data_IF_820166152993
#
_entry.id   IF_820166152993
#
_cell.length_a   1.000
_cell.length_b   1.000
_cell.length_c   1.000
_cell.angle_alpha   90.00
_cell.angle_beta   90.00
_cell.angle_gamma   90.00
#
_symmetry.space_group_name_H-M   'P 1'
#
loop_
_entity.id
_entity.type
_entity.pdbx_description
1 polymer ?
#
# COMPACT_ATOMS: atom_id res chain seq x y z
N UNK A 1 -48.78 23.81 -26.75
CA UNK A 1 -49.16 24.47 -25.38
C UNK A 1 -49.09 23.26 -24.19
N UNK A 2 -48.45 23.74 -23.47
CA UNK A 2 -48.50 23.69 -21.73
C UNK A 2 -49.64 23.50 -21.30
N UNK A 3 -49.73 22.99 -20.27
CA UNK A 3 -48.75 22.56 -19.34
C UNK A 3 -49.84 21.58 -18.45
N UNK A 4 -49.67 20.79 -17.54
CA UNK A 4 -49.21 20.88 -15.93
C UNK A 4 -49.09 20.33 -15.14
N UNK A 5 -48.00 19.84 -14.33
CA UNK A 5 -47.39 19.01 -13.31
C UNK A 5 -48.41 19.06 -12.26
N UNK A 6 -48.77 17.59 -11.27
CA UNK A 6 -47.85 17.48 -9.87
C UNK A 6 -48.67 16.11 -9.32
N UNK A 7 -47.43 15.30 -8.56
CA UNK A 7 -47.38 14.49 -8.03
C UNK A 7 -48.17 13.85 -7.32
N UNK A 8 -48.68 12.53 -6.83
CA UNK A 8 -48.96 11.80 -5.74
C UNK A 8 -47.86 10.32 -5.08
N UNK A 9 -47.36 10.80 -3.90
CA UNK A 9 -46.63 9.55 -3.50
C UNK A 9 -47.05 8.46 -3.21
N UNK A 10 -46.58 7.00 -3.08
CA UNK A 10 -47.30 6.09 -2.97
C UNK A 10 -45.92 5.75 -1.45
N UNK A 11 -46.82 5.92 -0.56
CA UNK A 11 -46.08 5.16 1.05
C UNK A 11 -46.81 3.94 0.49
N UNK A 12 -46.00 2.79 1.26
CA UNK A 12 -45.74 1.32 1.42
C UNK A 12 -45.44 1.19 2.78
N UNK A 13 -46.63 0.84 3.64
CA UNK A 13 -46.19 0.55 4.94
C UNK A 13 -45.84 -1.17 4.88
N UNK A 14 -44.55 -1.28 5.48
CA UNK A 14 -44.28 -3.10 5.99
C UNK A 14 -45.21 -3.02 7.22
N UNK A 15 -45.84 -3.94 7.27
CA UNK A 15 -46.34 -4.53 8.78
C UNK A 15 -47.77 -6.05 8.57
N UNK A 16 -46.53 -6.57 9.09
CA UNK A 16 -47.70 -7.85 9.10
C UNK A 16 -46.63 -8.74 8.68
N UNK A 17 -47.11 -10.48 8.90
CA UNK A 17 -47.00 -11.09 10.20
C UNK A 17 -46.29 -12.24 10.08
N UNK A 18 -45.52 -12.36 11.33
CA UNK A 18 -45.69 -13.74 12.04
C UNK A 18 -46.23 -15.09 12.09
N UNK A 19 -45.49 -15.55 11.49
CA UNK A 19 -46.13 -17.21 12.05
C UNK A 19 -44.96 -17.88 12.27
N UNK A 20 -45.68 -18.42 13.76
CA UNK A 20 -44.88 -18.88 14.72
C UNK A 20 -44.93 -20.34 14.41
N UNK A 21 -44.17 -21.04 13.58
CA UNK A 21 -44.14 -22.38 13.72
C UNK A 21 -43.16 -22.83 12.43
N UNK A 22 -41.52 -23.04 12.80
CA UNK A 22 -40.48 -24.00 12.49
C UNK A 22 -39.39 -24.03 13.14
N UNK A 23 -39.53 -23.91 14.60
CA UNK A 23 -38.25 -24.54 15.40
C UNK A 23 -38.08 -25.95 15.10
N UNK A 24 -37.48 -26.64 14.42
CA UNK A 24 -36.25 -27.49 14.95
C UNK A 24 -36.27 -27.93 13.17
N UNK A 25 -34.56 -28.15 13.19
CA UNK A 25 -33.71 -28.49 11.89
C UNK A 25 -33.20 -27.16 11.48
N UNK A 26 -32.49 -25.88 11.69
CA UNK A 26 -31.23 -25.50 10.83
C UNK A 26 -30.06 -25.04 11.63
N UNK A 27 -29.57 -26.12 12.69
CA UNK A 27 -28.59 -26.10 13.32
C UNK A 27 -27.13 -26.62 12.55
N UNK A 28 -27.31 -26.43 11.44
CA UNK A 28 -26.05 -27.14 10.86
C UNK A 28 -25.47 -26.36 8.99
N UNK A 29 -25.21 -25.30 8.94
CA UNK A 29 -24.80 -24.63 8.23
C UNK A 29 -24.28 -23.15 8.08
N UNK A 30 -24.69 -22.40 9.32
CA UNK A 30 -23.78 -21.12 9.49
C UNK A 30 -22.19 -21.10 9.66
N UNK A 31 -21.72 -21.30 8.74
CA UNK A 31 -20.42 -20.85 8.87
C UNK A 31 -20.19 -19.59 9.24
N UNK A 32 -20.10 -19.06 10.30
CA UNK A 32 -19.97 -17.94 10.88
C UNK A 32 -18.68 -17.45 10.33
N UNK A 33 -19.08 -16.85 9.08
CA UNK A 33 -18.05 -15.64 9.04
C UNK A 33 -17.96 -14.63 10.00
N UNK A 34 -17.14 -14.67 10.97
CA UNK A 34 -16.95 -13.78 12.22
C UNK A 34 -16.71 -12.44 10.92
N UNK A 35 -17.47 -11.28 10.71
CA UNK A 35 -16.99 -9.98 10.06
C UNK A 35 -16.42 -9.81 11.61
N UNK A 36 -14.96 -9.59 12.06
CA UNK A 36 -14.54 -8.54 13.13
C UNK A 36 -15.01 -7.20 12.98
N UNK A 37 -15.69 -7.07 13.67
CA UNK A 37 -16.60 -5.56 13.46
C UNK A 37 -15.14 -4.72 13.93
N UNK A 38 -14.52 -3.48 13.14
CA UNK A 38 -12.82 -2.76 13.79
C UNK A 38 -13.81 -2.09 14.98
N UNK A 39 -12.60 -2.05 15.99
CA UNK A 39 -12.82 -1.00 17.22
C UNK A 39 -12.75 0.53 16.47
N UNK A 40 -13.63 1.56 17.60
CA UNK A 40 -14.13 2.50 16.71
C UNK A 40 -13.33 3.62 16.61
N UNK A 41 -12.19 3.25 17.28
CA UNK A 41 -10.90 4.36 16.88
C UNK A 41 -10.03 4.50 15.05
N UNK A 42 -10.20 3.14 14.42
CA UNK A 42 -10.03 2.77 13.43
C UNK A 42 -11.20 2.76 12.44
N UNK A 43 -12.46 2.89 12.72
CA UNK A 43 -13.54 3.17 11.83
C UNK A 43 -13.56 5.05 11.89
N UNK A 44 -13.30 5.67 13.02
CA UNK A 44 -13.14 7.25 13.08
C UNK A 44 -12.02 7.42 12.22
N UNK A 45 -10.77 7.31 12.55
CA UNK A 45 -10.01 7.56 11.52
C UNK A 45 -9.81 6.99 10.63
N UNK A 46 -10.66 5.96 9.55
CA UNK A 46 -10.86 5.93 8.54
C UNK A 46 -11.80 7.03 7.55
N UNK A 47 -13.21 7.17 8.74
CA UNK A 47 -14.34 8.29 8.07
C UNK A 47 -13.61 9.08 8.09
N UNK A 48 -12.03 9.90 9.09
CA UNK A 48 -11.58 11.34 8.39
C UNK A 48 -10.89 11.19 7.32
N UNK A 49 -9.99 10.19 6.97
CA UNK A 49 -9.32 9.93 5.92
C UNK A 49 -10.17 9.57 4.63
N UNK A 50 -11.34 9.50 4.63
CA UNK A 50 -12.65 9.33 3.58
C UNK A 50 -12.99 10.49 3.07
N UNK A 51 -12.91 11.47 3.93
CA UNK A 51 -13.01 12.63 4.14
C UNK A 51 -12.24 13.64 3.35
N UNK A 52 -11.05 13.19 3.82
CA UNK A 52 -9.53 13.94 3.20
C UNK A 52 -10.00 13.49 1.62
N UNK A 53 -10.03 11.77 1.39
CA UNK A 53 -9.90 11.55 -0.35
C UNK A 53 -11.07 12.16 -0.91
N UNK A 54 -11.90 12.85 -0.49
CA UNK A 54 -12.90 13.04 -1.11
C UNK A 54 -12.69 15.03 -1.47
N UNK A 55 -12.02 15.63 -0.66
CA UNK A 55 -11.40 16.99 -0.98
C UNK A 55 -10.19 16.77 -1.60
N UNK A 56 -9.41 16.35 -1.65
CA UNK A 56 -8.60 16.10 -3.25
C UNK A 56 -8.44 15.37 -4.37
N UNK A 57 -10.03 14.87 -4.44
CA UNK A 57 -10.55 14.51 -5.80
C UNK A 57 -11.05 15.81 -6.04
N UNK A 58 -11.88 17.07 -5.26
CA UNK A 58 -12.59 17.55 -6.01
C UNK A 58 -11.74 18.92 -5.97
N UNK A 59 -10.00 19.00 -5.91
CA UNK A 59 -9.29 20.04 -6.48
C UNK A 59 -8.47 19.51 -7.74
N UNK A 60 -8.75 18.25 -8.30
CA UNK A 60 -8.50 17.77 -9.42
C UNK A 60 -9.66 17.56 -10.45
N UNK A 61 -10.63 18.60 -10.54
CA UNK A 61 -12.02 18.51 -11.13
C UNK A 61 -11.45 18.55 -12.90
N UNK A 62 -10.12 18.47 -13.46
CA UNK A 62 -9.88 18.92 -14.90
C UNK A 62 -8.52 17.63 -15.11
N UNK A 63 -8.47 16.81 -15.78
CA UNK A 63 -7.78 15.41 -15.98
C UNK A 63 -8.60 14.23 -14.91
N UNK A 64 -9.35 13.46 -15.50
CA UNK A 64 -8.65 12.10 -16.24
C UNK A 64 -9.77 11.59 -16.94
N UNK A 65 -9.85 11.26 -17.99
CA UNK A 65 -10.62 10.58 -18.75
C UNK A 65 -10.08 9.20 -18.53
N UNK A 66 -10.57 8.61 -16.93
CA UNK A 66 -10.76 7.01 -16.04
C UNK A 66 -9.71 5.77 -17.00
N UNK A 67 -9.97 5.62 -17.63
CA UNK A 67 -10.14 4.16 -18.36
C UNK A 67 -8.26 3.78 -18.63
N UNK A 68 -7.54 4.85 -18.93
CA UNK A 68 -6.05 3.77 -18.81
C UNK A 68 -5.12 4.15 -17.90
N UNK A 69 -5.44 4.81 -16.72
CA UNK A 69 -5.03 5.17 -15.80
C UNK A 69 -5.39 4.35 -14.66
N UNK A 70 -6.21 3.86 -14.36
CA UNK A 70 -7.02 3.46 -13.24
C UNK A 70 -6.21 1.75 -13.88
N UNK A 71 -6.22 1.11 -15.14
CA UNK A 71 -5.79 -0.29 -15.23
C UNK A 71 -4.04 -0.16 -15.05
N UNK A 72 -3.42 0.87 -15.47
CA UNK A 72 -1.71 1.15 -15.26
C UNK A 72 -1.62 0.86 -13.47
N UNK A 73 -2.46 1.49 -12.69
CA UNK A 73 -2.48 1.95 -11.62
C UNK A 73 -2.63 0.52 -11.11
N UNK A 74 -3.61 -0.04 -11.02
CA UNK A 74 -3.85 -1.38 -10.79
C UNK A 74 -2.96 -2.39 -10.32
N UNK A 75 -1.84 -2.45 -10.90
CA UNK A 75 -0.76 -2.93 -11.61
C UNK A 75 0.49 -2.74 -10.91
N UNK A 76 0.96 -1.58 -10.16
CA UNK A 76 1.39 -1.22 -9.45
C UNK A 76 1.15 -1.42 -7.90
N UNK A 77 -0.16 -1.19 -7.74
CA UNK A 77 -0.45 -0.99 -6.44
C UNK A 77 -0.18 -2.63 -5.25
N UNK A 78 -0.12 -3.40 -6.40
CA UNK A 78 0.39 -5.00 -5.70
C UNK A 78 1.99 -4.74 -5.05
N UNK A 79 2.93 -3.77 -6.09
CA UNK A 79 4.50 -3.63 -5.32
C UNK A 79 4.27 -2.41 -4.19
N UNK A 80 3.06 -1.54 -4.16
CA UNK A 80 3.26 -0.50 -3.31
C UNK A 80 2.79 -0.96 -2.01
N UNK A 81 1.89 -1.46 -2.39
CA UNK A 81 1.01 -2.37 -0.60
C UNK A 81 1.52 -3.38 -0.48
N UNK A 82 2.62 -4.31 -1.05
CA UNK A 82 3.53 -5.54 -0.35
C UNK A 82 4.57 -4.62 0.37
N UNK A 83 5.20 -2.95 -0.04
CA UNK A 83 5.79 -2.03 0.71
C UNK A 83 5.08 -1.72 1.54
N UNK A 84 3.79 -1.08 1.62
CA UNK A 84 3.48 -0.69 2.91
C UNK A 84 3.05 -1.62 3.52
N UNK A 85 3.09 -3.45 3.32
CA UNK A 85 2.78 -3.80 4.48
C UNK A 85 4.37 -3.98 5.08
N UNK A 86 5.39 -4.25 4.05
CA UNK A 86 6.35 -4.63 4.72
C UNK A 86 7.33 -3.76 5.91
N UNK A 87 6.72 -2.00 5.57
CA UNK A 87 6.64 -1.36 6.73
C UNK A 87 5.71 -1.18 8.04
N UNK A 88 4.99 -2.18 7.91
CA UNK A 88 4.23 -2.56 9.42
C UNK A 88 4.77 -3.60 9.57
N UNK A 89 5.27 -4.57 8.92
CA UNK A 89 5.61 -5.73 9.73
C UNK A 89 7.14 -5.94 10.22
N UNK A 90 8.08 -5.78 9.26
CA UNK A 90 9.17 -5.67 9.86
C UNK A 90 10.22 -4.41 10.59
N UNK A 91 9.02 -3.62 11.67
CA UNK A 91 9.21 -2.50 12.35
C UNK A 91 10.60 -3.25 13.74
N UNK A 92 10.71 -4.23 13.72
CA UNK A 92 11.54 -4.87 14.55
C UNK A 92 12.45 -4.05 15.20
N UNK A 93 13.32 -3.54 14.34
CA UNK A 93 14.74 -2.67 14.57
C UNK A 93 14.53 -1.39 14.40
N UNK A 94 13.15 -0.98 14.51
CA UNK A 94 12.89 0.41 14.31
C UNK A 94 12.82 0.86 12.60
N UNK A 95 13.19 2.11 12.62
CA UNK A 95 13.78 2.70 10.85
C UNK A 95 14.27 1.98 9.94
N UNK A 96 15.39 1.16 10.45
CA UNK A 96 16.42 0.27 9.91
C UNK A 96 15.64 -0.90 9.33
N UNK A 97 15.02 -1.30 10.51
CA UNK A 97 14.14 -2.78 9.75
C UNK A 97 12.92 -2.50 9.20
N UNK A 98 12.41 -1.23 9.65
CA UNK A 98 10.65 -0.99 8.32
C UNK A 98 11.43 -0.45 7.10
N UNK A 99 12.66 -0.14 6.66
CA UNK A 99 12.99 0.42 5.28
C UNK A 99 13.79 -1.38 4.68
N UNK A 100 14.48 -2.06 5.43
CA UNK A 100 14.97 -3.24 4.85
C UNK A 100 14.07 -3.96 4.77
N UNK A 101 13.01 -4.42 5.58
CA UNK A 101 11.58 -5.21 4.84
C UNK A 101 10.72 -4.85 3.93
N UNK A 102 10.45 -3.28 3.75
CA UNK A 102 10.03 -2.99 2.76
C UNK A 102 10.47 -2.75 1.61
N UNK A 103 12.17 -2.65 1.50
CA UNK A 103 12.83 -2.30 0.53
C UNK A 103 12.85 -4.10 -0.16
N UNK A 104 12.86 -4.89 0.62
CA UNK A 104 12.57 -6.63 0.53
C UNK A 104 11.35 -6.71 -0.18
N UNK A 105 10.34 -6.61 0.37
CA UNK A 105 8.83 -6.90 -0.53
C UNK A 105 8.76 -6.33 -1.60
N UNK A 106 9.32 -5.11 -2.07
CA UNK A 106 9.23 -4.55 -3.52
C UNK A 106 10.27 -5.16 -4.25
N UNK A 107 11.88 -5.61 -3.99
CA UNK A 107 12.52 -6.28 -4.74
C UNK A 107 12.53 -7.63 -4.83
N UNK A 108 11.85 -8.38 -4.22
CA UNK A 108 11.32 -9.81 -4.75
C UNK A 108 10.27 -9.83 -5.51
N UNK A 109 8.97 -8.50 -5.33
CA UNK A 109 7.87 -8.56 -5.95
C UNK A 109 8.29 -7.93 -7.28
N UNK A 110 8.91 -7.38 -7.42
CA UNK A 110 9.66 -6.84 -8.92
C UNK A 110 10.87 -7.65 -9.43
N UNK A 111 11.29 -8.15 -8.98
CA UNK A 111 12.23 -9.22 -9.33
C UNK A 111 12.17 -10.72 -10.01
N UNK A 112 11.09 -11.13 -9.16
CA UNK A 112 10.54 -12.60 -9.42
C UNK A 112 8.73 -12.62 -9.72
N UNK A 113 8.59 -11.78 -9.70
CA UNK A 113 7.49 -12.12 -10.86
C UNK A 113 7.73 -12.36 -12.42
N UNK A 114 7.96 -13.79 -12.23
CA UNK A 114 8.80 -13.84 -13.89
C UNK A 114 7.95 -14.05 -14.63
N UNK A 115 6.24 -14.26 -14.46
CA UNK A 115 5.24 -14.30 -15.83
C UNK A 115 3.85 -13.98 -15.64
N UNK A 116 3.25 -13.40 -16.58
CA UNK A 116 2.07 -12.62 -16.07
C UNK A 116 0.70 -13.00 -15.40
N UNK A 117 0.83 -13.07 -14.10
CA UNK A 117 -1.05 -13.00 -13.92
C UNK A 117 -1.17 -11.65 -13.76
N UNK A 118 -0.56 -10.74 -14.11
CA UNK A 118 -0.61 -9.38 -14.90
C UNK A 118 1.03 -9.12 -15.04
N UNK A 119 0.73 -8.96 -16.91
CA UNK A 119 1.37 -8.37 -17.55
C UNK A 119 1.73 -7.06 -17.13
N UNK A 120 2.84 -6.86 -16.20
CA UNK A 120 3.62 -5.47 -16.00
C UNK A 120 3.66 -4.79 -17.62
N UNK A 121 3.33 -4.11 -17.69
CA UNK A 121 3.39 -3.29 -19.26
C UNK A 121 3.66 -2.27 -18.57
N UNK A 122 4.51 -1.79 -17.43
CA UNK A 122 6.02 -0.98 -17.81
C UNK A 122 6.97 -2.03 -18.48
N UNK A 123 7.18 -1.32 -19.40
CA UNK A 123 8.59 -1.65 -20.47
C UNK A 123 8.80 -3.21 -19.98
N UNK A 124 7.81 -4.63 -20.43
CA UNK A 124 9.08 -5.52 -19.94
C UNK A 124 9.96 -5.62 -19.65
N UNK A 125 10.70 -5.86 -18.48
CA UNK A 125 11.89 -5.96 -18.00
C UNK A 125 12.77 -6.80 -19.39
N UNK A 126 13.73 -6.09 -19.65
CA UNK A 126 14.39 -6.60 -20.81
C UNK A 126 15.10 -7.89 -20.04
N UNK A 127 15.32 -8.60 -21.20
CA UNK A 127 16.00 -10.46 -20.61
C UNK A 127 17.08 -9.93 -19.31
N UNK A 128 17.57 -9.13 -19.49
CA UNK A 128 18.71 -8.85 -19.05
C UNK A 128 18.73 -7.70 -17.49
N UNK A 129 17.11 -7.36 -17.33
CA UNK A 129 17.26 -6.15 -16.43
C UNK A 129 16.69 -6.85 -14.99
N UNK A 130 16.95 -6.26 -13.91
CA UNK A 130 17.10 -6.51 -12.85
C UNK A 130 16.07 -6.51 -12.43
N UNK A 131 15.13 -5.16 -12.26
CA UNK A 131 13.69 -4.29 -11.86
C UNK A 131 12.80 -4.02 -12.98
N UNK A 132 12.01 -4.09 -13.04
CA UNK A 132 10.42 -3.25 -14.16
C UNK A 132 11.66 -1.84 -13.87
N UNK A 133 11.08 -0.88 -14.95
CA UNK A 133 10.94 0.41 -15.27
C UNK A 133 10.54 0.81 -13.82
N UNK A 134 11.51 2.11 -13.56
CA UNK A 134 10.97 3.02 -12.14
C UNK A 134 11.69 4.16 -12.76
N UNK A 135 11.00 5.36 -12.13
CA UNK A 135 10.94 6.86 -12.23
C UNK A 135 12.01 7.24 -12.39
N UNK A 136 12.47 8.13 -12.87
CA UNK A 136 13.93 8.77 -12.44
C UNK A 136 14.40 9.80 -11.15
N UNK A 137 15.34 9.64 -10.96
CA UNK A 137 15.73 10.06 -9.61
C UNK A 137 14.90 11.62 -9.44
N UNK A 138 15.10 12.42 -10.16
CA UNK A 138 13.83 13.89 -9.89
C UNK A 138 12.76 13.27 -9.25
N UNK A 139 11.84 12.75 -10.25
CA UNK A 139 10.22 12.29 -9.49
C UNK A 139 10.40 11.27 -8.67
N UNK A 140 11.41 9.89 -8.53
CA UNK A 140 11.41 8.83 -7.70
C UNK A 140 12.15 9.24 -6.10
N UNK A 141 12.50 10.50 -5.94
CA UNK A 141 13.19 10.96 -4.61
C UNK A 141 12.74 12.11 -4.44
N UNK A 142 11.51 12.40 -4.96
CA UNK A 142 10.34 14.30 -4.60
C UNK A 142 9.58 13.51 -3.46
N UNK A 143 9.52 14.77 -2.25
CA UNK A 143 8.62 14.77 -1.54
C UNK A 143 8.80 13.38 -0.22
N UNK A 144 9.88 12.50 -0.27
CA UNK A 144 9.86 11.79 0.63
C UNK A 144 10.08 11.57 2.25
N UNK A 145 9.84 13.03 2.39
CA UNK A 145 9.99 13.45 3.70
C UNK A 145 8.83 14.17 4.29
N UNK A 146 8.36 13.35 5.20
CA UNK A 146 6.98 14.06 5.94
C UNK A 146 7.07 15.32 6.91
N UNK A 147 7.09 16.20 6.29
CA UNK A 147 7.59 17.66 6.80
C UNK A 147 7.86 18.89 6.21
N UNK A 148 7.46 20.01 6.35
CA UNK A 148 8.28 20.89 6.39
C UNK A 148 9.28 21.43 7.27
N UNK A 149 10.26 21.54 6.36
CA UNK A 149 11.61 21.29 6.70
C UNK A 149 12.01 22.69 7.51
N UNK A 150 11.33 23.36 7.51
CA UNK A 150 11.54 24.81 8.66
C UNK A 150 11.21 24.95 9.80
N UNK A 151 10.22 24.04 10.67
CA UNK A 151 9.70 23.61 12.18
C UNK A 151 9.82 22.68 12.70
N UNK A 152 9.76 21.52 12.09
CA UNK A 152 9.88 20.04 13.33
C UNK A 152 11.23 19.53 12.56
N UNK A 153 12.07 19.09 13.44
CA UNK A 153 12.80 18.12 13.49
C UNK A 153 12.89 16.59 12.62
N UNK A 154 13.01 16.60 11.74
CA UNK A 154 13.20 15.25 10.38
C UNK A 154 13.35 14.03 11.61
N UNK A 155 13.10 13.24 11.99
CA UNK A 155 13.82 12.00 12.98
C UNK A 155 14.45 11.42 11.73
N UNK A 156 15.31 10.16 11.97
CA UNK A 156 15.03 9.31 11.80
C UNK A 156 14.42 7.93 10.81
N UNK A 157 13.34 8.24 11.34
CA UNK A 157 12.02 7.54 11.12
C UNK A 157 11.68 7.97 10.10
N UNK A 158 11.43 9.51 9.25
CA UNK A 158 10.91 10.11 8.95
C UNK A 158 11.81 9.93 7.01
N UNK A 159 12.99 9.67 7.40
CA UNK A 159 14.03 9.52 6.14
C UNK A 159 13.68 7.73 5.46
N UNK A 160 12.81 7.26 6.27
CA UNK A 160 12.54 5.73 5.68
C UNK A 160 11.72 5.53 4.29
N UNK A 161 11.12 6.52 3.64
CA UNK A 161 10.47 6.62 2.61
C UNK A 161 11.58 6.84 1.64
N UNK A 162 12.31 7.59 1.90
CA UNK A 162 13.92 8.18 0.99
C UNK A 162 14.76 7.18 0.82
N UNK A 163 14.72 6.13 1.91
CA UNK A 163 16.18 5.20 1.86
C UNK A 163 15.56 4.23 1.58
N UNK A 164 14.03 3.50 1.32
CA UNK A 164 13.40 2.71 0.59
C UNK A 164 13.64 3.20 -0.84
N UNK A 165 13.48 3.61 -1.46
CA UNK A 165 13.83 4.12 -2.77
C UNK A 165 14.77 4.38 -2.76
N UNK A 166 15.91 4.50 -2.53
CA UNK A 166 17.79 4.67 -2.41
C UNK A 166 18.05 3.74 -2.88
N UNK A 167 17.79 2.59 -2.23
CA UNK A 167 18.73 1.29 -1.99
C UNK A 167 18.02 0.81 -3.56
N UNK A 168 16.84 0.44 -3.70
CA UNK A 168 16.35 0.23 -4.74
C UNK A 168 17.03 0.21 -5.94
N UNK A 169 16.78 1.98 -6.23
CA UNK A 169 17.92 2.97 -7.47
C UNK A 169 19.55 2.44 -7.33
N UNK A 170 19.81 2.31 -5.97
CA UNK A 170 21.58 1.87 -6.06
C UNK A 170 21.43 0.72 -6.69
N UNK A 171 21.07 -0.06 -6.37
CA UNK A 171 20.93 -1.84 -6.31
C UNK A 171 20.38 -2.15 -7.72
N UNK A 172 20.21 -1.02 -8.85
CA UNK A 172 19.24 -1.39 -10.01
C UNK A 172 20.84 -0.88 -10.42
N UNK A 173 21.25 -0.08 -10.31
CA UNK A 173 22.01 0.47 -10.69
C UNK A 173 23.89 -0.07 -11.09
N UNK A 174 23.99 -0.47 -9.75
CA UNK A 174 25.16 -1.40 -9.37
C UNK A 174 24.84 -2.69 -9.66
N UNK A 175 23.70 -3.28 -10.41
CA UNK A 175 23.59 -4.26 -11.11
C UNK A 175 22.73 -4.28 -12.63
N UNK A 176 23.40 -3.55 -12.97
CA UNK A 176 22.70 -3.14 -14.65
C UNK A 176 23.24 -4.58 -15.32
N UNK A 177 22.00 -5.13 -15.84
CA UNK A 177 22.69 -6.04 -16.88
C UNK A 177 22.89 -7.69 -15.99
N UNK A 178 22.47 -7.42 -14.69
CA UNK A 178 22.95 -8.76 -13.98
C UNK A 178 21.67 -9.45 -14.17
N UNK A 179 21.15 -10.34 -13.43
CA UNK A 179 19.75 -11.32 -12.92
C UNK A 179 20.80 -11.98 -11.58
N UNK A 180 20.36 -11.12 -10.29
CA UNK A 180 20.69 -11.82 -8.90
C UNK A 180 19.49 -12.54 -8.26
N UNK A 181 19.61 -13.61 -7.98
CA UNK A 181 19.25 -14.37 -7.00
C UNK A 181 18.53 -13.58 -5.82
N UNK A 182 17.45 -14.49 -5.61
CA UNK A 182 16.58 -13.83 -4.18
C UNK A 182 18.01 -13.73 -3.23
N UNK A 183 18.74 -14.68 -2.89
CA UNK A 183 19.49 -14.42 -1.80
C UNK A 183 20.12 -12.92 -1.67
N UNK A 184 20.64 -13.18 -3.26
CA UNK A 184 21.90 -11.82 -3.49
C UNK A 184 20.78 -10.51 -3.19
N UNK A 185 19.51 -10.06 -3.75
CA UNK A 185 18.81 -8.77 -3.63
C UNK A 185 18.59 -8.73 -1.97
N UNK A 186 18.50 -9.87 -1.43
CA UNK A 186 18.50 -9.23 0.13
C UNK A 186 19.86 -9.31 0.84
N UNK A 187 20.93 -9.73 0.43
CA UNK A 187 21.93 -9.16 0.68
C UNK A 187 22.47 -8.12 0.04
N UNK A 188 22.01 -7.41 -0.49
CA UNK A 188 22.24 -6.16 -1.37
C UNK A 188 21.72 -5.14 -0.83
N UNK A 189 20.33 -5.55 0.24
CA UNK A 189 19.18 -4.60 0.80
C UNK A 189 19.67 -4.57 2.09
N UNK A 190 20.66 -5.92 2.60
CA UNK A 190 20.73 -5.64 3.91
C UNK A 190 22.19 -5.10 4.48
N UNK A 191 22.89 -4.71 2.78
CA UNK A 191 24.21 -3.84 2.97
C UNK A 191 23.92 -2.23 2.74
N UNK A 192 23.22 -1.75 2.03
CA UNK A 192 23.28 -0.64 1.66
C UNK A 192 21.92 -0.31 2.98
N UNK A 193 21.13 -0.94 3.68
CA UNK A 193 20.58 -0.60 4.66
C UNK A 193 21.26 0.04 5.99
N UNK A 194 22.51 -1.36 6.12
CA UNK A 194 23.33 -1.21 7.31
C UNK A 194 24.50 -0.03 7.23
N UNK A 195 24.62 0.62 5.38
CA UNK A 195 25.03 1.17 5.42
C UNK A 195 24.75 3.09 5.92
N UNK A 196 23.13 2.92 5.34
CA UNK A 196 22.66 4.25 5.41
C UNK A 196 22.05 4.57 7.34
N UNK A 197 21.84 3.46 7.94
CA UNK A 197 21.18 3.45 9.02
C UNK A 197 22.39 3.49 10.07
N UNK A 198 23.36 2.82 9.09
CA UNK A 198 24.23 2.48 10.49
C UNK A 198 24.17 1.18 11.24
N UNK A 199 23.52 0.61 10.97
CA UNK A 199 23.15 -0.59 12.22
C UNK A 199 24.04 -1.37 11.41
N UNK A 200 23.91 -2.74 12.36
CA UNK A 200 24.34 -4.38 12.40
C UNK A 200 24.10 -5.34 11.08
N UNK A 201 24.64 -5.37 9.65
CA UNK A 201 24.05 -5.75 8.25
C UNK A 201 23.24 -7.15 8.86
N UNK A 202 24.27 -8.35 9.63
CA UNK A 202 23.37 -9.33 10.10
C UNK A 202 22.70 -9.06 11.69
N UNK A 203 21.79 -7.74 11.53
CA UNK A 203 20.93 -7.77 12.40
C UNK A 203 19.45 -7.69 11.53
N UNK A 204 20.04 -6.77 10.20
CA UNK A 204 19.30 -6.86 9.63
C UNK A 204 18.94 -8.17 8.61
N UNK A 205 19.88 -8.96 8.28
CA UNK A 205 19.77 -10.73 7.97
C UNK A 205 19.37 -11.38 8.77
N UNK A 206 19.08 -11.00 9.86
CA UNK A 206 18.09 -12.14 11.12
C UNK A 206 16.86 -11.59 11.11
N UNK A 207 16.82 -9.70 10.82
CA UNK A 207 15.42 -10.07 10.52
C UNK A 207 14.77 -10.62 9.27
N UNK A 208 15.76 -10.69 8.03
CA UNK A 208 14.90 -11.20 7.19
C UNK A 208 14.64 -12.77 7.45
N UNK A 209 15.01 -13.54 8.12
CA UNK A 209 15.29 -15.08 8.72
C UNK A 209 13.77 -14.72 8.98
N UNK A 210 13.61 -14.21 10.45
CA UNK A 210 12.84 -14.32 10.86
C UNK A 210 11.64 -13.93 10.09
N UNK A 211 11.29 -12.89 9.05
CA UNK A 211 9.83 -12.87 8.30
C UNK A 211 10.32 -13.36 7.32
N UNK A 212 11.12 -14.65 6.88
CA UNK A 212 11.09 -14.85 5.84
C UNK A 212 9.13 -15.85 4.97
N UNK A 213 8.51 -16.12 5.77
CA UNK A 213 7.41 -16.15 5.04
C UNK A 213 6.34 -14.98 4.91
N UNK A 214 6.85 -13.78 5.39
CA UNK A 214 6.55 -12.47 4.21
C UNK A 214 7.04 -12.67 3.33
N UNK A 215 8.25 -12.86 2.70
CA UNK A 215 8.75 -13.03 1.53
C UNK A 215 8.86 -13.61 1.13
N UNK A 216 8.88 -15.04 0.97
CA UNK A 216 7.60 -16.43 0.44
C UNK A 216 6.80 -16.06 -0.45
N UNK A 217 5.73 -15.62 0.78
CA UNK A 217 4.73 -15.25 0.26
C UNK A 217 4.19 -14.15 -1.02
N UNK A 218 5.26 -12.77 -0.62
CA UNK A 218 5.21 -11.63 -1.61
C UNK A 218 6.09 -12.48 -2.83
N UNK A 219 7.12 -12.86 -2.72
CA UNK A 219 8.13 -13.93 -4.22
C UNK A 219 7.25 -14.86 -4.87
N UNK A 220 6.23 -15.58 -4.17
CA UNK A 220 5.45 -16.12 -4.53
C UNK A 220 3.90 -15.99 -5.42
N UNK A 221 3.76 -14.39 -5.34
CA UNK A 221 2.76 -13.67 -5.88
C UNK A 221 1.29 -14.46 -5.11
N UNK A 222 1.39 -14.73 -3.59
CA UNK A 222 0.32 -15.52 -3.47
C UNK A 222 -0.74 -14.70 -2.99
N UNK A 223 0.08 -13.35 -3.00
CA UNK A 223 -1.48 -11.86 -2.08
C UNK A 223 -2.13 -11.51 -3.80
N UNK A 224 -1.77 -12.18 -4.67
CA UNK A 224 -2.54 -11.51 -5.93
C UNK A 224 -3.03 -12.95 -6.89
N UNK A 225 -3.00 -14.13 -6.34
CA UNK A 225 -3.55 -15.37 -6.66
C UNK A 225 -5.51 -15.56 -6.26
N UNK A 226 -5.63 -14.66 -4.91
CA UNK A 226 -7.14 -14.03 -4.75
C UNK A 226 -7.51 -13.39 -6.03
N UNK A 227 -8.02 -13.62 -7.15
CA UNK A 227 -8.84 -13.06 -7.86
C UNK A 227 -8.75 -11.13 -7.73
N UNK A 228 -7.51 -11.15 -7.97
CA UNK A 228 -7.15 -9.37 -7.50
C UNK A 228 -7.22 -8.53 -8.44
N UNK A 229 -7.82 -8.03 -9.17
CA UNK A 229 -8.29 -7.27 -10.38
C UNK A 229 -8.24 -5.82 -9.47
N UNK A 230 -8.18 -5.36 -8.28
CA UNK A 230 -8.47 -4.75 -7.58
C UNK A 230 -7.80 -4.12 -6.39
N UNK A 231 -7.55 -3.71 -5.52
CA UNK A 231 -6.94 -2.87 -4.33
C UNK A 231 -7.89 -3.70 -3.09
N UNK A 232 -8.97 -3.70 -2.84
CA UNK A 232 -9.81 -4.50 -2.37
C UNK A 232 -9.53 -5.80 -2.09
N UNK A 233 -9.35 -6.72 -2.85
CA UNK A 233 -9.18 -7.96 -3.13
C UNK A 233 -7.50 -7.83 -2.65
N UNK A 234 -6.39 -7.16 -2.97
CA UNK A 234 -4.93 -7.19 -2.87
C UNK A 234 -5.02 -7.42 -1.08
N UNK A 235 -5.72 -6.24 -0.40
CA UNK A 235 -5.81 -5.32 0.89
C UNK A 235 -6.41 -6.73 1.68
N UNK A 236 -7.30 -7.74 0.87
CA UNK A 236 -8.36 -9.13 1.75
C UNK A 236 -6.79 -9.81 1.80
N UNK A 237 -6.37 -10.08 0.83
CA UNK A 237 -5.08 -11.41 0.97
C UNK A 237 -4.16 -10.80 1.80
N UNK A 238 -3.91 -9.75 2.14
CA UNK A 238 -3.05 -9.52 3.21
C UNK A 238 -3.88 -9.54 4.50
N UNK A 239 -5.10 -9.18 4.70
CA UNK A 239 -5.74 -9.07 6.18
C UNK A 239 -6.08 -10.53 5.91
N UNK A 240 -6.24 -11.92 5.21
CA UNK A 240 -6.25 -12.93 5.64
C UNK A 240 -4.79 -13.91 5.89
N UNK A 241 -3.54 -13.23 5.64
CA UNK A 241 -2.52 -13.66 5.95
C UNK A 241 -1.83 -12.98 7.11
N UNK A 242 -2.55 -11.87 7.42
CA UNK A 242 -2.18 -10.79 8.87
C UNK A 242 -3.36 -10.47 9.90
N UNK A 243 -4.67 -11.36 9.92
CA UNK A 243 -5.99 -11.41 10.67
C UNK A 243 -5.84 -10.15 11.69
N UNK A 244 -4.52 -10.30 12.88
CA UNK A 244 -4.45 -9.22 13.51
C UNK A 244 -3.85 -8.07 13.09
N UNK A 245 -3.81 -7.86 12.07
CA UNK A 245 -3.36 -6.41 11.47
C UNK A 245 -4.34 -6.20 10.51
N UNK A 246 -5.45 -6.59 10.68
CA UNK A 246 -6.84 -6.02 9.82
C UNK A 246 -7.60 -4.17 9.92
N UNK A 247 -7.19 -3.65 11.03
CA UNK A 247 -7.33 -2.03 11.24
C UNK A 247 -6.19 -1.89 10.60
N UNK A 248 -5.20 -2.07 10.63
CA UNK A 248 -4.25 -1.37 9.95
C UNK A 248 -4.47 -1.71 8.16
N UNK A 249 -4.31 -2.48 8.18
CA UNK A 249 -4.76 -2.66 6.70
C UNK A 249 -5.59 -2.21 5.99
N UNK A 250 -6.96 -1.92 6.49
CA UNK A 250 -8.32 -1.12 6.13
C UNK A 250 -8.13 0.12 6.20
N UNK A 251 -7.02 0.48 6.80
CA UNK A 251 -6.92 1.90 6.63
C UNK A 251 -5.76 2.18 5.30
N UNK A 252 -4.89 0.88 5.73
CA UNK A 252 -4.21 1.20 4.20
C UNK A 252 -4.73 1.28 2.74
N UNK A 253 -5.98 0.30 2.48
CA UNK A 253 -6.65 0.77 1.32
C UNK A 253 -7.23 1.61 1.54
N UNK A 254 -8.17 3.04 3.09
CA UNK A 254 -8.13 4.06 2.38
C UNK A 254 -7.42 5.19 2.27
N UNK A 255 -6.13 4.92 2.56
CA UNK A 255 -4.65 5.38 1.89
C UNK A 255 -4.15 5.35 0.41
N UNK A 256 -4.43 4.44 0.05
CA UNK A 256 -4.20 3.81 -1.51
C UNK A 256 -4.94 4.82 -2.49
N UNK A 257 -6.48 4.65 -1.94
CA UNK A 257 -7.87 4.58 -2.49
C UNK A 257 -7.59 6.22 -2.62
N UNK A 258 -6.99 7.35 -2.11
CA UNK A 258 -7.00 8.98 -1.48
C UNK A 258 -6.12 9.00 -2.77
N UNK A 259 -4.61 8.03 -2.67
CA UNK A 259 -3.56 8.64 -3.63
C UNK A 259 -3.30 8.05 -4.86
N UNK A 260 -4.20 7.17 -5.34
CA UNK A 260 -4.33 7.17 -6.83
C UNK A 260 -5.39 8.33 -7.45
N UNK A 261 -5.41 9.15 -6.95
CA UNK A 261 -6.32 10.31 -7.16
C UNK A 261 -5.74 11.52 -7.73
N UNK A 262 -3.75 11.13 -6.88
CA UNK A 262 -2.58 12.46 -7.08
C UNK A 262 -1.57 11.59 -8.31
N UNK A 263 -1.68 12.86 -9.71
CA UNK A 263 -0.47 12.30 -9.99
C UNK A 263 0.84 12.31 -9.95
N UNK A 264 1.90 11.77 -10.15
CA UNK A 264 3.02 11.59 -9.49
C UNK A 264 3.70 12.69 -9.97
N UNK A 265 3.29 13.42 -10.71
CA UNK A 265 4.04 14.86 -11.22
C UNK A 265 3.80 15.60 -10.25
N UNK A 266 2.18 15.69 -9.60
CA UNK A 266 1.37 16.63 -8.68
C UNK A 266 1.84 16.68 -7.59
N UNK A 267 2.30 14.93 -6.99
CA UNK A 267 2.52 14.95 -5.99
C UNK A 267 3.35 15.35 -5.00
N UNK A 268 3.06 16.63 -4.28
CA UNK A 268 3.77 17.41 -3.78
C UNK A 268 4.23 17.12 -1.77
N UNK A 269 3.48 15.89 -1.77
CA UNK A 269 3.88 15.59 -0.68
C UNK A 269 2.84 15.94 0.62
N UNK A 270 1.68 16.96 0.45
CA UNK A 270 0.74 17.33 0.91
C UNK A 270 -0.25 15.98 1.60
N UNK A 271 -0.72 15.85 0.71
CA UNK A 271 -1.74 13.98 1.00
C UNK A 271 -0.92 13.73 2.38
N UNK A 272 0.00 12.74 1.94
CA UNK A 272 0.86 12.21 3.39
C UNK A 272 0.70 12.79 4.37
N UNK A 273 1.36 13.80 4.35
CA UNK A 273 1.33 15.05 5.61
C UNK A 273 -0.20 15.28 6.04
N UNK A 274 -0.97 14.78 5.54
CA UNK A 274 -2.37 15.18 6.05
C UNK A 274 -2.96 14.20 6.50
N UNK A 275 -2.77 13.05 6.36
CA UNK A 275 -2.97 11.70 6.82
C UNK A 275 -1.94 11.44 7.21
N UNK A 276 -0.81 11.47 7.79
CA UNK A 276 -0.02 11.37 9.00
C UNK A 276 -0.37 12.28 9.97
N UNK A 277 -0.68 13.65 10.13
CA UNK A 277 -1.24 14.43 10.82
C UNK A 277 -2.92 13.17 11.91
N UNK A 278 -4.05 12.74 10.81
CA UNK A 278 -4.96 12.40 11.21
C UNK A 278 -4.62 11.32 11.91
N UNK A 279 -3.16 10.11 11.78
CA UNK A 279 -2.79 8.95 12.42
C UNK A 279 -2.07 9.86 13.82
N UNK A 280 -1.52 10.61 13.76
CA UNK A 280 -0.88 11.31 14.61
C UNK A 280 -2.12 11.96 16.01
N UNK A 281 -2.87 12.38 15.77
CA UNK A 281 -4.33 12.82 16.62
C UNK A 281 -5.09 11.90 16.52
N UNK A 282 -4.89 10.60 16.07
CA UNK A 282 -5.67 9.47 16.48
C UNK A 282 -6.00 8.95 17.78
N UNK A 283 -6.88 8.03 18.61
CA UNK A 283 -7.05 7.54 19.68
C UNK A 283 -6.28 5.82 19.21
N UNK A 284 -5.61 5.39 18.40
CA UNK A 284 -4.59 4.58 18.51
C UNK A 284 -3.48 4.59 19.20
N UNK A 285 -3.24 3.55 19.49
CA UNK A 285 -2.36 3.36 20.07
C UNK A 285 -0.77 3.36 19.45
N UNK A 286 0.10 3.51 20.54
CA UNK A 286 1.70 4.54 19.55
C UNK A 286 2.18 3.55 19.06
N UNK A 287 2.29 1.86 19.00
CA UNK A 287 2.49 1.07 18.16
C UNK A 287 1.67 0.63 16.86
N UNK A 288 0.34 1.19 17.09
CA UNK A 288 -0.21 1.10 15.81
C UNK A 288 -0.27 2.26 15.26
N UNK A 289 -0.07 3.32 15.53
CA UNK A 289 0.14 5.03 14.80
C UNK A 289 1.71 4.88 14.21
N UNK A 290 2.89 4.56 15.07
CA UNK A 290 3.94 3.87 14.11
C UNK A 290 4.08 3.29 13.07
N UNK A 291 3.08 1.67 12.86
CA UNK A 291 2.91 0.91 12.21
C UNK A 291 2.15 1.90 10.91
N UNK A 292 1.58 2.52 11.05
CA UNK A 292 0.89 3.10 10.25
C UNK A 292 1.18 4.22 9.74
N UNK A 293 2.18 4.95 10.45
CA UNK A 293 3.12 6.14 9.89
C UNK A 293 3.88 5.39 8.70
N UNK A 294 4.82 4.08 9.42
CA UNK A 294 5.88 3.81 8.65
C UNK A 294 5.20 3.52 7.06
N UNK A 295 4.26 2.20 6.91
CA UNK A 295 3.00 2.05 6.15
C UNK A 295 2.77 3.03 5.26
N UNK A 296 2.59 3.80 5.43
CA UNK A 296 2.18 5.33 4.68
C UNK A 296 3.48 6.11 3.66
N UNK A 297 4.48 6.34 4.72
CA UNK A 297 5.67 7.27 4.26
C UNK A 297 6.26 6.30 3.30
N UNK A 298 6.20 4.84 3.02
CA UNK A 298 7.10 3.39 2.83
C UNK A 298 5.57 3.41 1.18
N UNK A 299 4.49 3.30 1.32
CA UNK A 299 3.50 3.78 0.17
C UNK A 299 3.47 4.46 -0.29
N UNK A 300 3.74 5.52 -0.02
CA UNK A 300 3.88 7.15 -0.82
C UNK A 300 5.43 7.00 -1.34
N UNK A 301 5.98 6.59 -0.81
CA UNK A 301 7.38 6.33 -1.46
C UNK A 301 7.44 5.22 -3.30
N UNK A 302 6.83 4.35 -2.52
CA UNK A 302 6.63 3.30 -3.53
C UNK A 302 6.42 3.62 -4.72
N UNK A 303 4.92 4.86 -3.93
CA UNK A 303 4.20 5.42 -5.38
C UNK A 303 5.09 5.70 -6.22
N UNK A 304 6.15 6.90 -6.35
CA UNK A 304 6.59 7.74 -6.55
C UNK A 304 7.58 7.10 -7.46
N UNK A 305 8.28 5.57 -6.75
CA UNK A 305 9.13 5.41 -7.44
C UNK A 305 8.62 3.89 -8.50
N UNK A 306 7.52 3.48 -8.45
CA UNK A 306 6.84 2.63 -9.52
C UNK A 306 5.79 3.32 -10.40
N UNK A 307 5.36 3.95 -10.12
CA UNK A 307 4.20 4.61 -10.79
C UNK A 307 4.98 5.90 -11.87
N UNK A 308 5.42 4.61 -12.78
CA UNK A 308 6.14 4.92 -14.14
C UNK A 308 5.59 5.81 -15.59
N UNK A 309 4.71 6.42 -15.88
CA UNK A 309 4.07 6.81 -17.21
C UNK A 309 3.94 5.40 -18.01
N UNK A 310 2.78 5.50 -18.56
CA UNK A 310 2.89 4.61 -20.04
C UNK A 310 3.17 5.42 -21.12
N UNK A 311 4.24 5.62 -21.39
CA UNK A 311 4.83 5.98 -22.52
C UNK A 311 5.03 5.21 -24.23
N UNK A 312 3.69 4.53 -24.62
CA UNK A 312 3.51 4.00 -25.59
C UNK A 312 3.15 5.17 -26.53
N UNK A 313 3.59 5.32 -27.49
CA UNK A 313 3.99 6.28 -28.77
C UNK A 313 3.05 5.15 -30.21
#
# INVERSE_FOLDING_TARGET
MKGVVFYVTIILLVMSCVSEDQTKELDQMVSTTQTTVLPPEFVELKAQMETLNVEVSKGNEQVITRGGWVKWFKKIIGVTVADAVGGIVCSWFGPAGTAAGATATSGLVAAFLDEPVIEIYTRSKGDDELFPPMNPDDKSMNNLFPGDVSDELLTIGDSIGYFHNRILLDIKNENQGQKLSRDSILACIAQKTSEFYRVDKNEIKQDFANNKELFDFVAGGDYQSVNGEDLHDIIAAWIAKYPNKQGELTLLETFFSGLNNIDVDENDGDYLMKVLKLVDNSELSEEIKRNLRNAFIVGNASYQLWNVPDTRE
#
